data_IF_535442872178
#
_entry.id   IF_535442872178
#
_cell.length_a   1.000
_cell.length_b   1.000
_cell.length_c   1.000
_cell.angle_alpha   90.00
_cell.angle_beta   90.00
_cell.angle_gamma   90.00
#
_symmetry.space_group_name_H-M   'P 1'
#
loop_
_entity.id
_entity.type
_entity.pdbx_description
1 polymer ?
#
# COMPACT_ATOMS: atom_id res chain seq x y z
N UNK A 1 -16.23 11.25 -5.53
CA UNK A 1 -16.52 10.97 -7.31
C UNK A 1 -17.79 11.62 -8.11
N UNK A 2 -18.80 12.83 -6.79
CA UNK A 2 -19.60 13.44 -7.47
C UNK A 2 -19.49 14.66 -7.98
N UNK A 3 -18.41 15.70 -7.30
CA UNK A 3 -18.18 17.12 -8.05
C UNK A 3 -17.90 17.21 -9.40
N UNK A 4 -16.85 16.11 -9.76
CA UNK A 4 -16.20 15.69 -11.19
C UNK A 4 -17.62 15.32 -12.09
N UNK A 5 -18.66 14.51 -11.48
CA UNK A 5 -19.66 14.22 -12.50
C UNK A 5 -20.33 15.70 -12.51
N UNK A 6 -20.91 16.11 -11.90
CA UNK A 6 -21.70 17.46 -11.77
C UNK A 6 -20.81 18.51 -13.11
N UNK A 7 -19.33 18.78 -13.24
CA UNK A 7 -18.66 19.69 -14.28
C UNK A 7 -18.93 18.49 -15.27
N UNK A 8 -18.52 17.44 -15.23
CA UNK A 8 -18.71 16.31 -16.82
C UNK A 8 -20.57 16.89 -17.16
N UNK A 9 -21.52 17.28 -16.51
CA UNK A 9 -22.58 17.53 -17.16
C UNK A 9 -23.35 18.67 -17.14
N UNK A 10 -22.10 19.77 -17.15
CA UNK A 10 -22.15 21.06 -17.59
C UNK A 10 -23.27 21.82 -16.76
N UNK A 11 -23.37 21.21 -15.39
CA UNK A 11 -24.69 22.11 -14.50
C UNK A 11 -23.35 22.37 -13.54
N UNK A 12 -22.51 22.66 -13.44
CA UNK A 12 -20.85 23.26 -12.82
C UNK A 12 -20.29 24.34 -13.93
N UNK A 13 -19.72 25.14 -13.74
CA UNK A 13 -19.06 26.32 -14.25
C UNK A 13 -17.37 26.05 -14.14
N UNK A 14 -16.84 25.59 -14.89
CA UNK A 14 -15.29 25.31 -14.79
C UNK A 14 -14.62 26.61 -13.28
N UNK A 15 -15.23 28.19 -13.39
CA UNK A 15 -14.66 28.51 -12.22
C UNK A 15 -15.27 27.98 -10.96
N UNK A 16 -16.32 27.57 -11.05
CA UNK A 16 -17.41 27.06 -10.01
C UNK A 16 -16.61 25.97 -9.68
N UNK A 17 -16.20 25.16 -9.85
CA UNK A 17 -15.88 23.76 -9.73
C UNK A 17 -14.45 24.12 -9.20
N UNK A 18 -13.63 24.97 -9.36
CA UNK A 18 -12.10 25.35 -9.13
C UNK A 18 -12.74 26.00 -7.50
N UNK A 19 -13.44 26.83 -7.55
CA UNK A 19 -13.71 27.49 -6.10
C UNK A 19 -14.56 26.63 -4.85
N UNK A 20 -15.40 25.89 -5.42
CA UNK A 20 -15.63 24.69 -4.69
C UNK A 20 -14.42 23.81 -3.84
N UNK A 21 -13.64 23.42 -5.12
CA UNK A 21 -12.63 22.70 -5.02
C UNK A 21 -11.29 23.14 -4.03
N UNK A 22 -11.17 24.23 -4.08
CA UNK A 22 -10.19 24.83 -2.93
C UNK A 22 -11.01 25.40 -1.91
N UNK A 23 -12.20 25.40 -1.68
CA UNK A 23 -12.69 25.55 -0.24
C UNK A 23 -12.66 23.75 0.14
N UNK A 24 -13.07 23.14 -0.49
CA UNK A 24 -12.79 21.40 0.00
C UNK A 24 -11.21 21.08 0.47
N UNK A 25 -10.35 21.73 -0.54
CA UNK A 25 -8.88 21.58 -0.01
C UNK A 25 -8.23 22.19 1.40
N UNK A 26 -9.06 23.52 1.70
CA UNK A 26 -8.99 24.16 3.21
C UNK A 26 -9.41 23.53 4.24
N UNK A 27 -10.43 22.92 4.18
CA UNK A 27 -11.23 22.05 5.09
C UNK A 27 -10.21 21.16 6.00
N UNK A 28 -10.29 21.17 7.35
CA UNK A 28 -9.02 20.50 8.25
C UNK A 28 -9.97 19.49 9.20
N UNK A 29 -11.32 19.55 9.02
CA UNK A 29 -12.16 18.71 9.78
C UNK A 29 -13.29 18.05 9.49
N UNK A 30 -14.10 17.48 9.60
CA UNK A 30 -15.06 17.04 9.29
C UNK A 30 -16.21 17.29 9.47
N UNK A 31 -16.20 18.58 10.25
CA UNK A 31 -17.26 19.42 10.37
C UNK A 31 -17.65 20.31 9.50
N UNK A 32 -16.06 21.27 9.16
CA UNK A 32 -15.45 22.31 8.01
C UNK A 32 -16.28 21.64 6.70
N UNK A 33 -16.70 20.34 6.28
CA UNK A 33 -17.13 19.80 5.19
C UNK A 33 -18.33 20.22 5.44
N UNK A 34 -19.17 19.98 6.76
CA UNK A 34 -20.62 19.80 6.98
C UNK A 34 -21.64 21.00 6.13
N UNK A 35 -21.03 22.40 5.95
CA UNK A 35 -21.82 23.05 4.99
C UNK A 35 -21.72 23.44 3.17
N UNK A 36 -20.80 22.55 2.83
CA UNK A 36 -20.44 21.91 1.85
C UNK A 36 -21.97 20.43 1.25
N UNK A 37 -21.73 19.50 2.01
CA UNK A 37 -22.90 18.72 2.18
C UNK A 37 -24.01 19.40 2.65
N UNK A 38 -24.48 19.89 3.10
CA UNK A 38 -25.70 20.21 3.43
C UNK A 38 -26.46 20.54 1.91
N UNK A 39 -25.99 21.59 1.08
CA UNK A 39 -26.58 21.82 -0.31
C UNK A 39 -26.59 20.71 -1.22
N UNK A 40 -26.43 19.11 -0.65
CA UNK A 40 -26.63 18.10 -1.65
C UNK A 40 -27.68 17.26 -1.11
N UNK A 41 -28.57 17.25 -1.98
CA UNK A 41 -29.26 15.96 -2.02
C UNK A 41 -29.43 14.53 -1.11
N UNK A 42 -29.24 14.45 0.38
CA UNK A 42 -29.05 13.11 1.02
C UNK A 42 -28.19 14.02 2.00
N UNK A 43 -28.18 15.08 2.39
CA UNK A 43 -27.66 15.33 4.02
C UNK A 43 -28.53 15.04 4.96
N UNK A 44 -27.71 14.41 5.41
CA UNK A 44 -28.22 13.24 6.97
C UNK A 44 -27.10 13.24 7.71
N UNK A 45 -26.78 14.13 8.54
CA UNK A 45 -26.29 13.64 10.06
C UNK A 45 -26.59 12.62 10.50
N UNK A 46 -25.72 11.36 10.94
CA UNK A 46 -25.48 10.15 11.44
C UNK A 46 -26.50 10.46 12.51
N UNK A 47 -27.24 9.43 12.34
CA UNK A 47 -28.20 9.36 13.53
C UNK A 47 -27.74 8.70 14.95
N UNK A 48 -27.86 9.62 15.61
CA UNK A 48 -27.96 8.82 17.14
C UNK A 48 -28.32 7.66 17.43
N UNK A 49 -27.40 6.12 17.72
CA UNK A 49 -27.67 4.85 17.47
C UNK A 49 -28.90 4.80 19.03
N UNK A 50 -30.17 4.53 18.53
CA UNK A 50 -31.21 3.94 19.38
C UNK A 50 -31.18 2.52 19.80
N UNK A 51 -30.87 2.10 21.16
CA UNK A 51 -30.63 0.80 21.09
C UNK A 51 -31.89 -0.10 20.41
N UNK A 52 -31.34 -0.95 19.76
CA UNK A 52 -31.67 -2.17 19.35
C UNK A 52 -31.68 -3.10 20.17
N UNK A 53 -32.82 -3.85 20.07
CA UNK A 53 -33.22 -4.96 20.59
C UNK A 53 -32.49 -6.65 20.28
N UNK A 54 -31.30 -6.60 20.32
CA UNK A 54 -30.52 -7.61 19.83
C UNK A 54 -30.88 -8.72 20.09
N UNK A 55 -31.30 -9.64 19.04
CA UNK A 55 -31.91 -10.91 18.94
C UNK A 55 -30.05 -11.96 19.62
N UNK A 56 -30.67 -12.59 20.52
CA UNK A 56 -29.71 -13.34 20.83
C UNK A 56 -28.72 -14.30 20.02
N UNK A 57 -27.56 -13.41 19.69
CA UNK A 57 -26.38 -13.99 19.18
C UNK A 57 -25.86 -15.94 19.36
N UNK A 58 -26.70 -16.17 20.61
CA UNK A 58 -26.01 -17.69 21.01
C UNK A 58 -26.91 -18.51 20.02
N UNK A 59 -27.97 -18.18 19.38
CA UNK A 59 -28.36 -19.27 18.68
C UNK A 59 -28.18 -19.26 16.95
N UNK A 60 -27.91 -18.23 16.80
CA UNK A 60 -27.00 -18.28 15.94
C UNK A 60 -25.60 -18.92 15.64
N UNK A 61 -24.39 -18.12 16.65
CA UNK A 61 -23.36 -19.07 16.48
C UNK A 61 -22.81 -20.56 17.27
N UNK A 62 -24.03 -21.37 16.88
CA UNK A 62 -23.73 -22.33 17.07
C UNK A 62 -23.79 -23.07 15.68
N UNK A 63 -24.61 -22.68 14.84
CA UNK A 63 -24.37 -23.01 13.74
C UNK A 63 -23.68 -22.90 12.69
N UNK A 64 -23.29 -21.04 13.34
CA UNK A 64 -22.71 -20.95 12.37
C UNK A 64 -20.92 -20.99 12.99
N UNK A 65 -20.99 -20.86 14.47
CA UNK A 65 -19.14 -21.13 14.86
C UNK A 65 -18.23 -22.54 14.65
N UNK A 66 -19.08 -23.59 14.44
CA UNK A 66 -17.64 -25.01 13.81
C UNK A 66 -17.46 -24.80 12.04
N UNK A 67 -18.41 -23.89 11.46
CA UNK A 67 -18.13 -23.62 9.99
C UNK A 67 -16.57 -22.77 9.32
N UNK A 68 -16.67 -21.46 10.31
CA UNK A 68 -15.84 -20.41 10.12
C UNK A 68 -14.47 -20.82 10.94
N UNK A 69 -14.74 -22.00 11.87
CA UNK A 69 -12.88 -22.61 12.28
C UNK A 69 -12.24 -22.78 11.31
N UNK A 70 -13.19 -24.36 10.33
CA UNK A 70 -11.97 -24.74 9.35
C UNK A 70 -11.69 -23.91 8.31
N UNK A 71 -12.80 -22.69 8.10
CA UNK A 71 -12.98 -22.03 6.71
C UNK A 71 -11.40 -21.13 7.28
N UNK A 72 -11.31 -20.91 8.47
CA UNK A 72 -10.01 -19.57 8.54
C UNK A 72 -8.83 -20.34 9.05
N UNK A 73 -8.83 -21.35 9.03
CA UNK A 73 -7.41 -22.48 9.06
C UNK A 73 -6.94 -22.68 7.68
N UNK A 74 -8.19 -23.08 6.80
CA UNK A 74 -7.78 -23.28 5.44
C UNK A 74 -6.95 -21.87 5.05
N UNK A 75 -7.84 -21.00 5.17
CA UNK A 75 -7.24 -19.21 4.85
C UNK A 75 -5.91 -19.06 5.21
N UNK A 76 -5.63 -19.53 6.49
CA UNK A 76 -4.38 -19.49 6.75
C UNK A 76 -3.24 -20.57 6.63
N UNK A 77 -3.55 -21.32 6.43
CA UNK A 77 -3.08 -22.62 5.42
C UNK A 77 -2.37 -21.67 4.30
N UNK A 78 -3.31 -21.55 3.33
CA UNK A 78 -3.54 -20.86 2.35
C UNK A 78 -2.25 -19.20 1.86
N UNK A 79 -2.54 -18.54 3.02
CA UNK A 79 -2.13 -17.16 2.90
C UNK A 79 -0.34 -17.74 3.28
N UNK A 80 -0.25 -18.85 4.37
CA UNK A 80 0.95 -19.53 4.54
C UNK A 80 2.02 -19.13 3.42
N UNK A 81 1.19 -20.72 2.86
CA UNK A 81 1.93 -21.46 0.92
C UNK A 81 1.86 -19.60 0.35
N UNK A 82 0.62 -18.54 0.36
CA UNK A 82 0.95 -18.06 -0.23
C UNK A 82 2.44 -16.87 -0.53
N UNK A 83 2.68 -16.76 0.96
CA UNK A 83 3.33 -15.70 1.27
C UNK A 83 4.71 -16.12 0.86
N UNK A 84 4.81 -17.64 1.24
CA UNK A 84 6.33 -18.14 0.88
C UNK A 84 6.61 -18.34 -0.81
N UNK A 85 5.88 -18.34 -1.86
CA UNK A 85 6.45 -18.04 -3.17
C UNK A 85 5.96 -16.51 -3.23
N UNK A 86 5.56 -15.78 -2.68
CA UNK A 86 5.69 -14.65 -3.08
C UNK A 86 6.86 -13.96 -2.64
N UNK A 87 7.45 -14.18 -1.59
CA UNK A 87 8.78 -13.89 -0.88
C UNK A 87 10.01 -14.39 -1.84
N UNK A 88 9.68 -15.97 -2.44
CA UNK A 88 11.09 -16.44 -3.26
C UNK A 88 10.81 -15.39 -4.26
N UNK A 89 10.12 -15.40 -5.02
CA UNK A 89 9.67 -14.15 -6.22
C UNK A 89 10.45 -13.26 -6.18
N UNK A 90 10.29 -12.14 -4.98
CA UNK A 90 11.06 -11.08 -4.63
C UNK A 90 12.20 -11.53 -4.18
N UNK A 91 12.43 -12.36 -3.35
CA UNK A 91 13.88 -12.54 -3.06
C UNK A 91 14.59 -12.61 -4.63
N UNK A 92 14.22 -13.31 -5.27
CA UNK A 92 14.92 -13.65 -6.24
C UNK A 92 15.15 -12.83 -7.18
N UNK A 93 14.16 -11.32 -7.70
CA UNK A 93 13.82 -10.56 -8.31
C UNK A 93 14.71 -9.41 -8.02
N UNK A 94 15.10 -8.99 -6.68
CA UNK A 94 16.02 -8.29 -5.30
C UNK A 94 17.56 -8.99 -5.85
N UNK A 95 17.40 -10.26 -5.98
CA UNK A 95 19.05 -10.61 -6.23
C UNK A 95 19.43 -10.78 -7.70
N UNK A 96 17.93 -10.37 -8.72
CA UNK A 96 18.51 -10.12 -10.07
C UNK A 96 18.92 -8.92 -10.16
N UNK A 97 18.26 -7.83 -9.76
CA UNK A 97 18.64 -6.51 -9.39
C UNK A 97 19.81 -5.78 -9.08
N UNK A 98 19.80 -6.80 -8.00
CA UNK A 98 21.50 -6.50 -6.79
C UNK A 98 22.72 -6.72 -8.22
N UNK A 99 22.30 -8.13 -8.81
CA UNK A 99 23.58 -8.81 -9.74
C UNK A 99 23.75 -8.05 -11.18
N UNK A 100 22.52 -7.26 -11.70
CA UNK A 100 22.60 -6.53 -12.67
C UNK A 100 23.45 -4.90 -12.42
N UNK A 101 22.95 -4.57 -11.06
CA UNK A 101 23.45 -3.16 -10.92
C UNK A 101 24.94 -3.37 -10.40
N UNK A 102 25.86 -4.66 -9.80
CA UNK A 102 26.90 -4.75 -9.54
C UNK A 102 27.52 -5.31 -11.16
N UNK A 103 27.44 -5.85 -12.14
CA UNK A 103 27.65 -6.50 -13.05
C UNK A 103 27.64 -4.81 -14.10
N UNK A 104 26.78 -4.19 -13.97
CA UNK A 104 26.67 -2.53 -15.12
C UNK A 104 28.08 -1.53 -14.45
N UNK A 105 27.73 -1.60 -13.31
CA UNK A 105 28.96 -1.27 -11.79
C UNK A 105 30.36 -1.17 -12.35
N UNK A 106 30.58 -2.54 -12.23
CA UNK A 106 32.05 -3.22 -12.29
C UNK A 106 32.14 -3.00 -14.36
N UNK A 107 31.47 -2.93 -15.01
CA UNK A 107 31.43 -2.90 -16.51
C UNK A 107 32.07 -1.84 -17.03
N UNK A 108 31.48 -0.94 -16.05
CA UNK A 108 31.80 0.76 -16.88
C UNK A 108 33.12 0.79 -16.09
N UNK A 109 33.74 0.87 -14.86
CA UNK A 109 34.58 0.61 -14.06
C UNK A 109 35.75 0.13 -15.03
N UNK A 110 35.33 -0.94 -15.16
CA UNK A 110 36.47 -1.92 -16.59
C UNK A 110 36.58 -1.25 -17.83
N UNK A 111 35.64 0.12 -18.35
CA UNK A 111 35.39 0.45 -19.66
C UNK A 111 36.01 1.45 -19.51
N UNK A 112 36.21 2.14 -18.35
CA UNK A 112 36.57 3.74 -18.22
C UNK A 112 38.38 3.34 -18.03
N UNK A 113 38.61 2.17 -17.87
CA UNK A 113 40.48 2.11 -18.27
C UNK A 113 41.06 2.19 -16.68
N UNK A 114 41.92 1.39 -16.18
CA UNK A 114 42.80 1.33 -15.08
C UNK A 114 43.93 2.54 -15.25
N UNK A 115 42.86 3.85 -15.97
CA UNK A 115 43.92 4.98 -16.16
C UNK A 115 43.76 6.03 -15.52
N UNK A 116 43.37 5.83 -14.17
CA UNK A 116 43.52 7.27 -13.26
C UNK A 116 43.86 6.98 -12.05
N UNK A 117 44.97 7.79 -10.81
CA UNK A 117 44.98 7.90 -9.73
C UNK A 117 44.31 7.70 -8.72
N UNK A 118 42.93 6.57 -8.81
CA UNK A 118 42.02 6.95 -7.90
C UNK A 118 41.52 5.61 -6.79
N UNK A 119 42.87 5.94 -6.13
CA UNK A 119 43.12 4.79 -4.65
C UNK A 119 42.40 3.83 -4.58
N UNK A 120 41.66 3.10 -5.00
CA UNK A 120 40.50 1.39 -4.99
C UNK A 120 39.54 1.03 -5.85
N UNK A 121 39.27 -0.21 -5.92
CA UNK A 121 37.62 -0.33 -6.67
C UNK A 121 36.95 0.29 -5.69
N UNK A 122 36.31 1.58 -6.11
CA UNK A 122 35.31 2.03 -5.73
C UNK A 122 33.90 1.29 -6.11
N UNK A 123 33.24 0.58 -6.91
CA UNK A 123 32.51 -0.46 -6.99
C UNK A 123 31.96 -1.11 -5.86
N UNK A 124 32.62 -1.16 -4.79
CA UNK A 124 32.64 -1.87 -3.80
C UNK A 124 31.61 -1.27 -2.58
N UNK A 125 32.03 0.37 -3.10
CA UNK A 125 30.44 0.90 -2.11
C UNK A 125 29.17 0.48 -2.32
N UNK A 126 28.97 0.45 -3.75
CA UNK A 126 27.50 0.14 -3.87
C UNK A 126 27.38 -1.31 -4.07
N UNK A 127 27.87 -2.28 -3.87
CA UNK A 127 27.77 -3.66 -3.51
C UNK A 127 27.84 -3.52 -1.54
N UNK A 128 28.35 -2.98 -0.97
CA UNK A 128 28.02 -2.99 0.40
C UNK A 128 26.25 -2.49 0.86
N UNK A 129 26.75 -0.97 0.32
CA UNK A 129 25.50 -0.53 0.68
C UNK A 129 24.05 -0.70 0.19
N UNK A 130 24.04 -1.80 -0.80
CA UNK A 130 22.40 -2.65 -1.52
C UNK A 130 23.13 -4.43 -0.96
N UNK A 131 24.09 -4.25 -0.14
CA UNK A 131 24.00 -6.20 0.02
C UNK A 131 23.47 -6.08 1.42
N UNK A 132 22.93 -5.01 2.25
CA UNK A 132 22.53 -4.79 3.74
C UNK A 132 21.04 -5.23 3.38
N UNK A 133 20.18 -4.66 2.98
CA UNK A 133 18.80 -5.41 2.00
C UNK A 133 18.90 -6.58 1.82
N UNK A 134 19.74 -7.16 0.86
CA UNK A 134 19.67 -8.70 0.66
C UNK A 134 20.37 -9.50 1.90
N UNK A 135 21.32 -9.47 2.66
CA UNK A 135 21.43 -9.55 3.69
C UNK A 135 20.03 -9.66 5.00
N UNK A 136 19.39 -8.85 4.92
CA UNK A 136 18.00 -8.65 5.57
C UNK A 136 16.95 -9.87 5.80
N UNK A 137 17.24 -9.72 3.57
CA UNK A 137 16.17 -11.10 3.22
C UNK A 137 16.47 -11.96 3.99
N UNK A 138 17.72 -12.68 3.84
CA UNK A 138 18.45 -13.83 3.70
C UNK A 138 18.43 -14.41 5.18
N UNK A 139 18.64 -13.04 6.05
CA UNK A 139 18.90 -13.13 7.78
C UNK A 139 17.73 -13.88 8.42
N UNK A 140 16.68 -12.92 7.36
CA UNK A 140 14.90 -13.15 7.93
C UNK A 140 14.77 -14.92 7.26
N UNK A 141 15.08 -15.44 6.76
CA UNK A 141 15.24 -17.12 6.04
C UNK A 141 15.91 -18.09 7.35
N UNK A 142 16.80 -17.88 8.20
CA UNK A 142 17.44 -18.25 8.64
C UNK A 142 16.90 -18.68 9.87
N UNK A 143 16.23 -18.15 10.51
CA UNK A 143 15.55 -17.66 11.79
C UNK A 143 14.50 -18.28 12.02
N UNK A 144 13.64 -19.31 10.87
CA UNK A 144 12.63 -19.97 10.92
C UNK A 144 12.78 -21.44 11.03
#
# INVERSE_FOLDING_TARGET
MRLSEAHALGQLDVNEFNERTAIASTAKTAGDLAPLLADLPGGQAVPKPAPRHTPSLSSYATVVGTDWHDGRDELRRRADEGDEDAQRRVAMAALSTWVLVAFITTAVWLATGFGGDHGGFWPIWPMIGLGIPLVAAMARWKFK
#
